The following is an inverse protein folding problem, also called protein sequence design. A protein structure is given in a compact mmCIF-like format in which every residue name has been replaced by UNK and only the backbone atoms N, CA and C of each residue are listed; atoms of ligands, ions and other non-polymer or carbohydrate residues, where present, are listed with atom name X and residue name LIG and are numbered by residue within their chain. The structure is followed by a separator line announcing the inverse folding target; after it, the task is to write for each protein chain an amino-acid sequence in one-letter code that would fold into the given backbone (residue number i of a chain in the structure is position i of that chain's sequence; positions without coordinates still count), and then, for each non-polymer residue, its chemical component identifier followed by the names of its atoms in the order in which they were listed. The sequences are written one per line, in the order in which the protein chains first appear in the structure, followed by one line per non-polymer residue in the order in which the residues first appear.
data_IF_062633573816
#
_entry.id   IF_062633573816
#
_cell.length_a   1.000
_cell.length_b   1.000
_cell.length_c   1.000
_cell.angle_alpha   90.00
_cell.angle_beta   90.00
_cell.angle_gamma   90.00
#
_symmetry.space_group_name_H-M   'P 1'
#
loop_
_entity.id
_entity.type
_entity.pdbx_description
1 polymer ?
#
# COMPACT_ATOMS: atom_id res chain seq x y z
N UNK A 1 -5.89 -28.58 59.56
CA UNK A 1 -4.95 -27.79 58.16
C UNK A 1 -3.79 -28.61 57.72
N UNK A 2 -4.21 -29.86 57.72
CA UNK A 2 -2.86 -30.61 56.85
C UNK A 2 -3.43 -30.18 55.61
N UNK A 3 -4.57 -30.53 54.50
CA UNK A 3 -4.68 -30.09 53.17
C UNK A 3 -4.36 -28.95 52.75
N UNK A 4 -4.18 -27.67 53.51
CA UNK A 4 -4.63 -26.37 53.01
C UNK A 4 -3.30 -26.24 52.18
N UNK A 5 -1.72 -26.65 52.87
CA UNK A 5 -0.77 -26.68 52.16
C UNK A 5 -0.62 -27.07 51.06
N UNK A 6 -0.83 -28.28 50.62
CA UNK A 6 -0.37 -29.19 49.37
C UNK A 6 -1.63 -28.92 48.58
N UNK A 7 -2.88 -28.24 48.63
CA UNK A 7 -3.53 -27.49 47.72
C UNK A 7 -3.38 -26.03 46.96
N UNK A 8 -2.47 -25.30 47.76
CA UNK A 8 -1.98 -24.68 47.45
C UNK A 8 -0.56 -24.93 46.57
N UNK A 9 -0.06 -25.99 46.64
CA UNK A 9 1.07 -25.76 46.12
C UNK A 9 0.47 -26.63 44.65
N UNK A 10 -0.50 -27.16 44.36
CA UNK A 10 -1.11 -27.87 43.26
C UNK A 10 -1.65 -26.56 42.57
N UNK A 11 -2.47 -25.50 43.00
CA UNK A 11 -2.93 -24.07 42.43
C UNK A 11 -1.89 -23.33 41.71
N UNK A 12 -1.06 -22.76 42.46
CA UNK A 12 0.27 -22.38 42.11
C UNK A 12 1.09 -23.57 41.25
N UNK A 13 1.28 -24.57 40.60
CA UNK A 13 1.58 -25.18 39.81
C UNK A 13 0.83 -25.14 38.42
N UNK A 14 -0.62 -25.02 38.75
CA UNK A 14 -1.45 -25.11 37.72
C UNK A 14 -1.81 -23.40 37.06
N UNK A 15 -1.65 -22.43 38.11
CA UNK A 15 -1.13 -21.25 37.42
C UNK A 15 0.05 -20.75 36.39
N UNK A 16 0.94 -21.51 37.36
CA UNK A 16 2.22 -21.72 36.20
C UNK A 16 2.24 -22.18 34.73
N UNK A 17 1.60 -23.67 34.86
CA UNK A 17 1.47 -24.26 33.76
C UNK A 17 0.41 -23.34 32.56
N UNK A 18 -0.91 -22.51 33.35
CA UNK A 18 -1.05 -21.92 32.57
C UNK A 18 -0.55 -20.76 31.26
N UNK A 19 0.19 -20.18 32.21
CA UNK A 19 1.25 -18.99 31.93
C UNK A 19 1.94 -19.70 30.98
N UNK A 20 2.50 -21.15 30.69
CA UNK A 20 3.83 -21.56 29.91
C UNK A 20 2.15 -22.21 29.22
N UNK A 21 1.64 -22.24 28.90
CA UNK A 21 1.07 -22.52 27.83
C UNK A 21 0.06 -21.31 27.14
N UNK A 22 0.69 -19.75 27.39
CA UNK A 22 -0.25 -18.92 27.01
C UNK A 22 0.32 -19.02 25.66
N UNK A 23 -0.72 -19.28 24.13
CA UNK A 23 -0.12 -18.71 23.30
C UNK A 23 0.75 -17.57 22.94
N UNK A 24 1.78 -17.62 22.40
CA UNK A 24 2.36 -17.02 21.85
C UNK A 24 1.92 -15.86 21.05
N UNK A 25 1.09 -14.87 21.32
CA UNK A 25 0.85 -13.79 21.13
C UNK A 25 2.13 -13.02 20.07
N UNK A 26 2.05 -14.07 18.67
CA UNK A 26 2.74 -13.41 17.12
C UNK A 26 1.85 -11.90 17.54
N UNK A 27 2.43 -10.91 18.15
CA UNK A 27 2.31 -9.24 17.53
C UNK A 27 1.96 -9.75 15.98
N UNK A 28 0.64 -9.93 15.76
CA UNK A 28 0.48 -9.80 13.92
C UNK A 28 0.93 -7.73 13.97
N UNK A 29 2.41 -7.99 13.70
CA UNK A 29 2.38 -6.57 13.00
C UNK A 29 1.58 -7.15 11.80
N UNK A 30 1.08 -5.52 11.87
CA UNK A 30 0.33 -5.30 10.29
C UNK A 30 1.57 -5.14 9.32
N UNK A 31 2.09 -6.40 9.04
CA UNK A 31 2.77 -6.73 7.59
C UNK A 31 1.34 -6.50 6.54
N UNK A 32 1.63 -5.63 6.05
CA UNK A 32 0.89 -4.61 4.81
C UNK A 32 1.02 -5.22 3.84
N UNK A 33 0.96 -7.01 3.80
CA UNK A 33 1.32 -8.05 2.66
C UNK A 33 0.52 -7.35 1.43
N UNK A 34 0.59 -6.18 1.29
CA UNK A 34 0.47 -5.29 -0.30
C UNK A 34 1.58 -5.50 -0.54
N UNK A 35 1.46 -5.95 -2.10
CA UNK A 35 2.84 -5.56 -3.26
C UNK A 35 2.78 -4.25 -3.51
N UNK A 36 4.00 -3.42 -3.75
CA UNK A 36 4.21 -2.47 -4.16
C UNK A 36 4.08 -2.54 -5.79
N UNK A 37 3.28 -1.73 -6.09
CA UNK A 37 3.04 -1.62 -7.73
C UNK A 37 3.26 -0.15 -8.03
N UNK A 38 4.66 -0.23 -8.85
CA UNK A 38 5.56 1.07 -9.02
C UNK A 38 5.10 1.23 -10.48
N UNK A 39 4.39 2.16 -11.23
CA UNK A 39 4.30 2.74 -12.63
C UNK A 39 4.72 3.75 -12.98
N UNK A 40 6.00 4.41 -13.71
CA UNK A 40 6.74 4.44 -14.70
C UNK A 40 5.98 4.91 -15.43
N UNK A 41 5.91 6.56 -15.98
CA UNK A 41 5.12 6.47 -16.99
C UNK A 41 5.41 8.06 -17.37
N UNK A 42 5.75 8.16 -18.96
CA UNK A 42 5.74 10.06 -19.45
C UNK A 42 4.09 10.64 -18.96
N UNK A 43 3.66 11.98 -18.92
CA UNK A 43 2.62 12.27 -18.89
C UNK A 43 1.99 12.63 -20.27
N UNK A 44 0.82 13.50 -20.17
CA UNK A 44 0.05 13.45 -21.23
C UNK A 44 0.17 13.14 -22.93
N UNK A 45 1.74 13.52 -23.19
CA UNK A 45 2.28 13.79 -24.60
C UNK A 45 2.46 12.18 -25.04
N UNK A 46 2.79 11.40 -24.13
CA UNK A 46 2.94 10.11 -24.66
C UNK A 46 1.45 9.38 -24.65
N UNK A 47 1.33 9.24 -25.94
CA UNK A 47 -0.36 8.30 -25.82
C UNK A 47 -0.88 7.33 -25.51
N UNK A 48 0.44 6.05 -25.22
CA UNK A 48 0.29 5.13 -24.84
C UNK A 48 0.19 4.76 -23.37
N UNK A 49 0.85 6.27 -22.79
CA UNK A 49 1.05 5.99 -21.28
C UNK A 49 -0.14 6.77 -20.66
N UNK A 50 -0.91 7.55 -21.19
CA UNK A 50 -2.58 8.29 -20.87
C UNK A 50 -3.08 7.15 -21.29
N UNK A 51 -3.54 6.32 -22.72
CA UNK A 51 -4.21 5.28 -22.48
C UNK A 51 -4.04 4.39 -21.52
N UNK A 52 -3.17 3.76 -21.47
CA UNK A 52 -2.82 2.85 -19.81
C UNK A 52 -3.26 3.68 -18.63
N UNK A 53 -3.09 4.56 -18.06
CA UNK A 53 -3.50 4.91 -17.14
C UNK A 53 -4.81 5.01 -17.15
N UNK A 54 -5.80 5.66 -18.47
CA UNK A 54 -7.22 5.30 -18.33
C UNK A 54 -7.95 4.53 -18.32
N UNK A 55 -7.55 3.51 -18.94
CA UNK A 55 -8.15 2.54 -19.80
C UNK A 55 -7.83 1.56 -18.50
N UNK A 56 -6.47 0.83 -18.53
CA UNK A 56 -5.77 -0.40 -17.71
C UNK A 56 -5.42 0.04 -16.16
N UNK A 57 -5.20 0.50 -15.73
CA UNK A 57 -4.92 1.16 -14.24
C UNK A 57 -6.09 1.48 -13.92
N UNK A 58 -6.90 2.25 -14.40
CA UNK A 58 -8.46 2.18 -13.81
C UNK A 58 -9.10 0.83 -13.27
N UNK A 59 -8.92 -0.02 -14.05
CA UNK A 59 -9.62 -1.52 -13.93
C UNK A 59 -9.11 -2.14 -12.45
N UNK A 60 -7.66 -1.67 -11.81
CA UNK A 60 -7.36 -2.26 -10.53
C UNK A 60 -7.77 -1.77 -9.56
N UNK A 61 -9.18 -0.66 -9.77
CA UNK A 61 -9.97 -0.43 -8.93
C UNK A 61 -11.30 -0.55 -8.92
N UNK A 62 -11.61 -1.16 -10.11
CA UNK A 62 -13.02 -1.82 -9.94
C UNK A 62 -12.83 -3.25 -9.43
N UNK A 63 -11.95 -3.72 -9.34
CA UNK A 63 -11.41 -5.31 -8.54
C UNK A 63 -11.01 -4.63 -7.40
N UNK A 64 -10.84 -5.90 -6.41
CA UNK A 64 -10.64 -6.21 -5.01
C UNK A 64 -8.73 -5.69 -4.99
N UNK A 65 -8.07 -5.97 -6.35
CA UNK A 65 -7.05 -5.41 -6.24
C UNK A 65 -6.18 -4.46 -5.46
N UNK A 66 -6.78 -3.30 -5.60
CA UNK A 66 -6.57 -2.41 -4.92
C UNK A 66 -6.50 -2.24 -3.42
N UNK A 67 -7.15 -3.20 -2.76
CA UNK A 67 -6.80 -3.23 -1.19
C UNK A 67 -5.53 -4.24 -0.94
N UNK A 68 -5.06 -5.09 -1.79
CA UNK A 68 -3.71 -5.89 -1.26
C UNK A 68 -2.30 -5.38 -2.43
N UNK A 69 -2.37 -3.98 -3.04
CA UNK A 69 -1.35 -3.22 -3.66
C UNK A 69 -1.37 -1.71 -2.48
N UNK A 70 0.61 -1.42 -2.77
CA UNK A 70 0.33 -0.40 -2.61
C UNK A 70 0.90 0.35 -3.89
N UNK A 71 -0.34 1.30 -4.55
CA UNK A 71 0.29 1.73 -5.82
C UNK A 71 1.09 3.16 -5.63
N UNK A 72 2.52 3.17 -6.31
CA UNK A 72 2.86 4.32 -7.06
C UNK A 72 3.20 4.67 -8.30
N UNK A 73 2.91 6.21 -8.45
CA UNK A 73 2.94 6.60 -9.48
C UNK A 73 4.03 7.49 -10.08
N UNK A 74 4.94 7.35 -10.92
CA UNK A 74 6.00 7.92 -10.91
C UNK A 74 6.29 8.32 -12.24
N UNK A 75 5.90 9.75 -12.88
CA UNK A 75 6.07 10.53 -13.90
C UNK A 75 7.43 10.97 -14.20
N UNK A 76 7.78 10.24 -15.00
CA UNK A 76 9.43 9.89 -15.54
C UNK A 76 9.69 10.25 -16.91
N UNK A 77 10.50 11.41 -17.21
CA UNK A 77 10.90 11.17 -18.43
C UNK A 77 11.84 10.69 -18.72
N UNK A 78 12.14 9.79 -20.02
CA UNK A 78 13.40 9.02 -20.12
C UNK A 78 14.95 9.62 -20.24
N UNK A 79 15.78 9.08 -19.84
CA UNK A 79 17.23 9.22 -19.35
C UNK A 79 17.67 10.59 -19.93
N UNK A 80 18.37 11.41 -19.01
CA UNK A 80 19.32 12.37 -19.34
C UNK A 80 18.84 13.49 -20.10
N UNK A 81 17.81 14.59 -19.01
CA UNK A 81 18.15 16.14 -19.49
C UNK A 81 16.51 16.08 -20.33
N UNK A 82 16.63 15.51 -21.55
CA UNK A 82 15.80 15.29 -22.49
C UNK A 82 14.57 14.09 -23.22
N UNK A 83 13.28 14.96 -22.65
CA UNK A 83 11.98 14.01 -22.62
C UNK A 83 11.91 13.48 -24.10
N UNK A 84 11.13 12.65 -24.25
CA UNK A 84 11.52 12.61 -25.92
C UNK A 84 10.13 13.27 -26.45
N UNK A 85 9.08 14.04 -26.04
CA UNK A 85 8.23 14.89 -26.56
C UNK A 85 8.73 16.67 -26.00
N UNK A 86 10.01 16.59 -25.82
CA UNK A 86 10.50 17.83 -26.06
C UNK A 86 10.22 18.40 -24.22
N UNK A 87 10.67 20.08 -23.85
CA UNK A 87 10.73 20.50 -22.71
C UNK A 87 9.37 20.07 -22.34
N UNK A 88 8.18 20.54 -22.87
CA UNK A 88 6.64 20.46 -22.35
C UNK A 88 6.67 19.28 -21.43
N UNK A 89 6.88 18.03 -22.13
CA UNK A 89 6.75 16.61 -20.88
C UNK A 89 7.65 16.97 -19.83
N UNK A 90 8.17 17.62 -20.15
CA UNK A 90 9.57 17.73 -18.48
C UNK A 90 8.69 18.56 -17.52
N UNK A 91 8.23 19.57 -18.49
CA UNK A 91 7.57 20.51 -17.44
C UNK A 91 5.93 20.03 -16.50
N UNK A 92 5.77 18.80 -17.62
CA UNK A 92 4.20 18.44 -16.87
C UNK A 92 4.72 17.43 -16.12
N UNK A 93 5.82 16.60 -16.36
CA UNK A 93 6.09 15.28 -15.92
C UNK A 93 6.65 15.71 -14.24
N UNK A 94 6.98 17.40 -14.24
CA UNK A 94 7.62 17.97 -13.17
C UNK A 94 6.18 18.58 -12.05
N UNK A 95 5.50 19.53 -12.95
CA UNK A 95 3.91 19.63 -11.84
C UNK A 95 3.34 18.14 -11.61
N UNK A 96 3.15 17.01 -12.18
CA UNK A 96 2.43 16.04 -11.69
C UNK A 96 3.45 14.99 -10.90
N UNK A 97 4.84 15.29 -11.01
CA UNK A 97 5.85 14.76 -9.55
C UNK A 97 5.22 15.32 -8.32
N UNK A 98 5.22 17.37 -8.64
CA UNK A 98 4.78 17.82 -6.97
C UNK A 98 3.42 17.60 -6.75
N UNK A 99 2.20 17.34 -7.83
CA UNK A 99 0.69 17.35 -7.46
C UNK A 99 1.19 15.82 -6.63
N UNK A 100 1.86 15.19 -7.02
CA UNK A 100 1.86 13.47 -6.53
C UNK A 100 2.45 13.75 -4.62
N UNK A 101 3.39 14.69 -4.68
CA UNK A 101 4.15 14.90 -3.75
C UNK A 101 3.58 15.33 -2.67
N UNK A 102 2.22 16.64 -3.07
CA UNK A 102 1.62 18.09 -2.25
C UNK A 102 0.12 17.17 -1.52
N UNK A 103 -0.29 16.30 -2.84
CA UNK A 103 -1.64 15.46 -2.38
C UNK A 103 -1.44 14.03 -2.72
N UNK A 104 -0.37 13.30 -1.36
CA UNK A 104 -0.47 12.14 -1.42
C UNK A 104 -1.43 11.10 -1.67
N UNK A 105 -2.55 11.57 -1.03
CA UNK A 105 -4.32 10.87 -1.31
C UNK A 105 -4.62 11.35 -2.46
N UNK A 106 -3.76 11.73 -3.41
CA UNK A 106 -4.46 11.82 -5.02
C UNK A 106 -4.31 10.58 -6.05
N UNK A 107 -3.35 9.70 -5.30
CA UNK A 107 -3.55 8.32 -5.24
C UNK A 107 -4.74 7.47 -5.12
N UNK A 108 -5.24 7.82 -3.87
CA UNK A 108 -6.25 7.48 -2.96
C UNK A 108 -7.79 8.61 -3.54
N UNK A 109 -7.90 9.12 -4.27
CA UNK A 109 -8.51 9.92 -5.27
C UNK A 109 -8.79 9.51 -6.19
N UNK A 110 -7.67 8.99 -7.07
CA UNK A 110 -7.77 8.27 -8.17
C UNK A 110 -8.80 6.77 -7.68
N UNK A 111 -8.53 5.96 -7.04
CA UNK A 111 -8.92 5.23 -6.29
C UNK A 111 -10.76 5.92 -6.14
N UNK A 112 -10.72 6.42 -5.16
CA UNK A 112 -12.35 6.47 -4.87
C UNK A 112 -13.21 6.87 -6.12
N UNK A 113 -12.42 7.98 -6.75
CA UNK A 113 -13.21 9.04 -8.05
C UNK A 113 -14.00 8.09 -8.77
N UNK A 114 -12.92 6.61 -9.32
CA UNK A 114 -13.44 5.47 -9.88
C UNK A 114 -14.09 4.49 -9.54
N UNK A 115 -14.03 4.48 -8.41
CA UNK A 115 -14.37 3.04 -7.32
C UNK A 115 -16.61 4.00 -7.48
N UNK A 116 -16.59 5.31 -7.61
CA UNK A 116 -17.73 5.77 -7.47
C UNK A 116 -18.61 6.22 -8.35
N UNK A 117 -18.07 6.61 -9.70
CA UNK A 117 -18.47 6.59 -11.36
C UNK A 117 -18.84 5.47 -11.62
N UNK A 118 -19.20 3.99 -11.12
CA UNK A 118 -19.57 2.82 -11.71
C UNK A 118 -21.12 3.00 -10.74
#
# INVERSE_FOLDING_TARGET
MAYLRPLIFYILAALAIFMLISPSHSSLDNVNDRVTLSLYYETSLCQHCASFISNDLVKVFHTDLHTIINLRLVPWGNVEIHCQHGEEECYLNTIHSCVIHFWPDVVNSFSQKHLHSS
#
